data_IF_917582158519
#
_entry.id   IF_917582158519
#
_cell.length_a   1.000
_cell.length_b   1.000
_cell.length_c   1.000
_cell.angle_alpha   90.00
_cell.angle_beta   90.00
_cell.angle_gamma   90.00
#
_symmetry.space_group_name_H-M   'P 1'
#
loop_
_entity.id
_entity.type
_entity.pdbx_description
1 polymer ?
#
# COMPACT_ATOMS: atom_id res chain seq x y z
N UNK A 1 40.75 12.53 -6.85
CA UNK A 1 40.37 11.45 -7.65
C UNK A 1 39.53 10.46 -6.79
N UNK A 2 38.19 10.49 -6.17
CA UNK A 2 37.72 9.51 -5.24
C UNK A 2 36.89 8.77 -5.99
N UNK A 3 37.22 7.30 -5.07
CA UNK A 3 36.19 6.34 -5.86
C UNK A 3 34.71 6.51 -5.75
N UNK A 4 34.33 6.01 -6.77
CA UNK A 4 32.75 5.91 -7.39
C UNK A 4 32.16 4.79 -6.89
N UNK A 5 32.23 4.98 -4.89
CA UNK A 5 31.45 3.18 -4.88
C UNK A 5 29.59 3.01 -5.12
N UNK A 6 29.48 2.84 -6.29
CA UNK A 6 28.14 2.51 -6.78
C UNK A 6 27.75 0.77 -6.79
N UNK A 7 28.25 -0.13 -5.48
CA UNK A 7 28.03 -1.26 -5.01
C UNK A 7 27.27 -1.22 -4.04
N UNK A 8 25.96 -0.58 -4.33
CA UNK A 8 25.03 -1.15 -3.06
C UNK A 8 24.50 -2.32 -3.50
N UNK A 9 24.67 -3.46 -2.67
CA UNK A 9 24.34 -4.67 -2.62
C UNK A 9 22.76 -4.36 -2.71
N UNK A 10 21.98 -5.06 -4.15
CA UNK A 10 20.63 -5.18 -3.17
C UNK A 10 20.05 -6.40 -2.39
N UNK A 11 20.14 -5.79 -1.44
CA UNK A 11 19.38 -6.63 -0.16
C UNK A 11 18.22 -7.53 -0.71
N UNK A 12 18.46 -9.17 -0.39
CA UNK A 12 17.56 -10.07 -1.03
C UNK A 12 16.01 -9.97 0.32
N UNK A 13 15.26 -9.13 -0.42
CA UNK A 13 14.03 -9.21 0.62
C UNK A 13 13.58 -10.75 0.53
N UNK A 14 13.40 -11.52 -0.35
CA UNK A 14 13.01 -12.70 -0.50
C UNK A 14 12.96 -13.83 1.44
N UNK A 15 14.08 -13.44 1.39
CA UNK A 15 14.47 -14.01 3.00
C UNK A 15 14.22 -12.78 4.14
N UNK A 16 13.23 -12.14 4.22
CA UNK A 16 12.61 -11.83 5.17
C UNK A 16 11.82 -13.03 5.97
N UNK A 17 11.77 -12.69 7.26
CA UNK A 17 11.21 -14.10 8.18
C UNK A 17 10.62 -12.81 9.38
N UNK A 18 9.26 -12.66 9.37
CA UNK A 18 8.50 -11.78 10.30
C UNK A 18 8.86 -11.97 11.96
N UNK A 19 8.88 -13.41 12.16
CA UNK A 19 8.96 -13.67 12.89
C UNK A 19 10.58 -13.46 13.94
N UNK A 20 11.61 -12.94 13.25
CA UNK A 20 12.70 -13.19 13.53
C UNK A 20 13.51 -10.90 13.19
N UNK A 21 12.65 -10.22 14.05
CA UNK A 21 13.06 -8.85 14.29
C UNK A 21 14.83 -8.97 14.20
N UNK A 22 15.48 -8.21 13.14
CA UNK A 22 16.80 -8.01 13.67
C UNK A 22 17.29 -7.27 14.84
N UNK A 23 18.07 -7.60 15.65
CA UNK A 23 18.21 -7.01 16.91
C UNK A 23 18.85 -5.23 16.66
N UNK A 24 19.38 -5.04 15.80
CA UNK A 24 19.20 -3.51 15.30
C UNK A 24 18.51 -3.02 14.04
N UNK A 25 17.39 -2.09 14.68
CA UNK A 25 16.93 -1.62 13.17
C UNK A 25 17.98 -0.98 12.48
N UNK A 26 17.62 -1.00 10.83
CA UNK A 26 18.61 0.08 10.43
C UNK A 26 17.86 1.36 10.73
N UNK A 27 19.01 3.05 10.36
CA UNK A 27 18.43 4.23 10.56
C UNK A 27 16.91 4.16 9.43
N UNK A 28 16.16 4.98 9.80
CA UNK A 28 15.04 5.71 9.20
C UNK A 28 15.23 5.80 8.10
N UNK A 29 16.19 6.62 7.58
CA UNK A 29 16.64 7.02 6.12
C UNK A 29 17.29 5.96 4.95
N UNK A 30 17.92 4.84 5.95
CA UNK A 30 18.54 3.41 5.64
C UNK A 30 17.55 2.59 5.00
N UNK A 31 16.18 2.62 5.64
CA UNK A 31 15.14 1.87 5.00
C UNK A 31 14.75 2.05 3.78
N UNK A 32 14.24 1.06 2.52
CA UNK A 32 13.72 1.32 1.48
C UNK A 32 12.38 1.99 1.42
N UNK A 33 12.20 3.41 0.89
CA UNK A 33 10.82 3.70 0.80
C UNK A 33 10.27 3.39 0.03
N UNK A 34 8.70 2.95 0.27
CA UNK A 34 7.74 2.59 -0.63
C UNK A 34 6.83 3.43 -1.14
N UNK A 35 6.26 3.88 -1.70
CA UNK A 35 5.36 4.95 -1.86
C UNK A 35 4.00 4.15 -1.90
N UNK A 36 3.11 4.88 -1.55
CA UNK A 36 1.64 4.55 -1.78
C UNK A 36 0.84 5.00 -1.63
N UNK A 37 0.17 4.75 -3.11
CA UNK A 37 -0.58 5.70 -3.34
C UNK A 37 -2.20 5.14 -3.22
N UNK A 38 -3.23 5.57 -2.70
CA UNK A 38 -4.80 5.29 -2.28
C UNK A 38 -5.76 6.13 -2.80
N UNK A 39 -6.63 5.92 -3.36
CA UNK A 39 -8.23 6.52 -4.27
C UNK A 39 -8.56 7.63 -3.76
N UNK A 40 -8.86 7.96 -1.97
CA UNK A 40 -8.80 9.11 -1.61
C UNK A 40 -8.21 9.59 -0.17
N UNK A 41 -8.37 10.81 0.53
CA UNK A 41 -7.96 11.14 1.73
C UNK A 41 -8.50 9.94 2.77
N UNK A 42 -9.73 9.63 2.62
CA UNK A 42 -10.13 8.98 3.38
C UNK A 42 -9.61 7.90 3.38
N UNK A 43 -9.06 7.02 2.58
CA UNK A 43 -8.37 5.99 2.73
C UNK A 43 -6.73 5.62 3.29
N UNK A 44 -6.44 6.58 3.49
CA UNK A 44 -5.17 7.13 4.13
C UNK A 44 -5.28 6.19 5.67
N UNK A 45 -6.11 6.44 6.09
CA UNK A 45 -6.15 5.63 7.77
C UNK A 45 -5.80 4.58 7.91
N UNK A 46 -6.78 3.75 6.63
CA UNK A 46 -6.96 2.33 7.03
C UNK A 46 -6.02 1.78 5.78
N UNK A 47 -5.56 2.10 5.43
CA UNK A 47 -3.88 1.90 4.77
C UNK A 47 -3.06 1.62 5.75
N UNK A 48 -2.90 2.76 5.80
CA UNK A 48 -1.59 3.35 6.96
C UNK A 48 -1.48 2.16 7.93
N UNK A 49 -3.21 1.83 8.70
CA UNK A 49 -3.33 1.18 9.75
C UNK A 49 -2.60 -0.43 9.53
N UNK A 50 -2.59 -0.63 8.00
CA UNK A 50 -2.37 -2.10 7.35
C UNK A 50 -0.86 -2.55 7.56
N UNK A 51 -0.40 -1.05 6.70
CA UNK A 51 0.87 -0.91 6.42
C UNK A 51 2.29 -0.95 7.83
N UNK A 52 1.79 -0.54 8.91
CA UNK A 52 2.00 -0.28 10.09
C UNK A 52 2.31 -1.64 10.87
N UNK A 53 0.93 -2.51 10.72
CA UNK A 53 1.02 -3.75 11.08
C UNK A 53 1.87 -4.99 10.47
N UNK A 54 2.70 -4.64 9.19
CA UNK A 54 3.82 -5.28 8.42
C UNK A 54 5.06 -5.11 9.54
N UNK A 55 5.26 -4.28 9.76
CA UNK A 55 6.55 -3.62 11.02
C UNK A 55 7.78 -4.64 9.79
N UNK A 56 8.10 -3.99 8.86
CA UNK A 56 8.87 -4.99 8.01
C UNK A 56 10.28 -3.71 8.76
N UNK A 57 11.74 -4.08 9.63
CA UNK A 57 12.46 -2.98 9.89
C UNK A 57 12.95 -2.23 8.09
N UNK A 58 13.33 -2.60 6.89
CA UNK A 58 13.66 -3.05 5.98
C UNK A 58 13.47 -2.16 5.15
N UNK A 59 11.88 -1.67 5.47
CA UNK A 59 11.08 -0.42 4.27
C UNK A 59 10.20 0.64 5.17
N UNK A 60 10.08 2.16 4.15
CA UNK A 60 9.47 2.73 5.38
C UNK A 60 8.15 2.72 4.13
N UNK A 61 6.89 3.15 4.73
CA UNK A 61 5.58 3.25 3.70
C UNK A 61 5.23 4.87 3.48
N UNK A 62 5.22 5.47 2.71
CA UNK A 62 4.66 7.00 2.15
C UNK A 62 3.44 6.93 1.83
N UNK A 63 2.19 6.97 2.54
CA UNK A 63 0.98 6.77 1.86
C UNK A 63 0.49 8.37 1.52
N UNK A 64 0.00 8.05 0.15
CA UNK A 64 -0.77 9.36 -0.28
C UNK A 64 -1.91 9.39 -1.19
N UNK A 65 -2.18 10.45 -1.67
CA UNK A 65 -3.11 10.70 -2.94
C UNK A 65 -2.66 11.36 -3.90
N UNK A 66 -2.35 10.30 -5.39
CA UNK A 66 -2.12 11.03 -6.67
C UNK A 66 -2.62 12.85 -6.40
N UNK A 67 -1.53 13.33 -5.79
CA UNK A 67 -1.60 14.96 -6.90
C UNK A 67 -1.32 15.11 -7.66
N UNK A 68 -2.45 15.53 -8.70
CA UNK A 68 -2.55 15.55 -10.17
C UNK A 68 -3.43 16.64 -10.20
N UNK A 69 -3.38 18.32 -9.83
CA UNK A 69 -4.50 19.49 -9.76
C UNK A 69 -5.23 18.98 -11.28
N UNK A 70 -4.83 18.40 -12.26
CA UNK A 70 -5.87 18.09 -13.37
C UNK A 70 -6.41 16.91 -13.50
N UNK A 71 -6.32 15.76 -13.15
CA UNK A 71 -6.53 14.79 -12.88
C UNK A 71 -7.77 14.13 -12.22
N UNK A 72 -9.03 13.73 -12.66
CA UNK A 72 -10.03 12.77 -11.73
C UNK A 72 -9.33 11.81 -10.91
N UNK A 73 -9.41 12.33 -9.29
CA UNK A 73 -8.74 11.58 -7.99
C UNK A 73 -9.69 10.06 -8.32
N UNK A 74 -8.85 8.84 -7.46
CA UNK A 74 -9.80 7.30 -7.93
C UNK A 74 -9.55 6.42 -8.07
N UNK A 75 -10.07 5.42 -8.33
CA UNK A 75 -9.35 4.60 -8.82
C UNK A 75 -8.57 4.53 -10.33
N UNK A 76 -9.51 5.05 -11.19
CA UNK A 76 -9.14 5.27 -12.76
C UNK A 76 -7.63 5.51 -12.90
N UNK A 77 -7.37 6.86 -11.71
CA UNK A 77 -5.76 7.42 -11.77
C UNK A 77 -5.09 6.23 -11.47
N UNK A 78 -5.48 5.48 -10.21
CA UNK A 78 -4.35 4.37 -9.61
C UNK A 78 -4.12 3.59 -11.06
N UNK A 79 -5.67 2.97 -11.53
CA UNK A 79 -5.68 1.87 -12.78
C UNK A 79 -4.15 2.45 -13.78
N UNK A 80 -4.42 3.89 -14.37
CA UNK A 80 -3.31 4.60 -14.88
C UNK A 80 -1.96 4.48 -14.83
N UNK A 81 -1.66 4.42 -13.53
CA UNK A 81 -0.60 4.35 -13.07
C UNK A 81 0.28 2.62 -13.09
N UNK A 82 -0.61 1.77 -12.77
CA UNK A 82 0.12 0.32 -13.09
C UNK A 82 1.19 -0.39 -13.32
N UNK A 83 1.14 0.19 -15.00
CA UNK A 83 2.53 -0.23 -16.17
C UNK A 83 3.26 1.01 -15.95
N UNK A 84 2.96 1.91 -15.47
CA UNK A 84 3.89 3.33 -15.34
C UNK A 84 4.89 3.46 -14.35
N UNK A 85 4.50 3.04 -13.06
CA UNK A 85 5.50 3.46 -11.60
C UNK A 85 6.50 1.98 -11.73
N UNK A 86 7.52 2.45 -11.06
CA UNK A 86 8.51 1.68 -10.94
C UNK A 86 7.57 0.43 -9.41
N UNK A 87 7.46 -0.65 -9.80
CA UNK A 87 7.14 -1.63 -9.06
C UNK A 87 7.69 -1.97 -7.73
N UNK A 88 8.55 -1.61 -7.37
CA UNK A 88 9.56 -2.34 -6.70
C UNK A 88 9.50 -1.47 -5.57
N UNK A 89 9.19 0.07 -5.99
CA UNK A 89 8.73 1.54 -5.07
C UNK A 89 8.04 1.86 -4.39
N UNK A 90 6.88 1.68 -5.47
CA UNK A 90 5.56 2.09 -5.58
C UNK A 90 4.37 1.38 -5.38
N UNK A 91 3.58 1.26 -4.67
CA UNK A 91 2.57 0.27 -4.39
C UNK A 91 0.60 1.23 -4.86
N UNK A 92 -0.12 0.51 -4.83
CA UNK A 92 -1.38 0.97 -5.19
C UNK A 92 -2.44 0.69 -4.93
N UNK A 93 -2.93 1.46 -4.00
CA UNK A 93 -4.24 0.56 -3.40
C UNK A 93 -5.40 0.87 -3.62
N UNK A 94 -6.39 0.21 -3.72
CA UNK A 94 -8.14 0.48 -4.12
C UNK A 94 -8.82 -0.59 -3.63
N UNK A 95 -10.20 0.19 -3.36
CA UNK A 95 -11.29 -0.34 -3.00
C UNK A 95 -11.55 -1.43 -4.12
N UNK A 96 -11.92 -2.90 -3.89
CA UNK A 96 -12.47 -3.50 -4.55
C UNK A 96 -13.97 -3.35 -5.67
N UNK A 97 -14.60 -2.33 -5.03
CA UNK A 97 -15.71 -2.56 -5.43
C UNK A 97 -16.66 -3.88 -5.38
N UNK A 98 -16.54 -4.34 -6.64
CA UNK A 98 -17.61 -5.60 -7.35
C UNK A 98 -15.95 -6.58 -8.32
N UNK A 99 -14.88 -5.65 -8.45
CA UNK A 99 -14.04 -5.93 -9.28
C UNK A 99 -13.68 -7.43 -8.54
N UNK A 100 -13.38 -7.65 -7.42
CA UNK A 100 -12.87 -9.29 -6.55
C UNK A 100 -13.76 -9.90 -7.31
N UNK A 101 -15.42 -9.77 -6.90
CA UNK A 101 -16.48 -10.63 -7.07
C UNK A 101 -16.45 -10.66 -9.01
N UNK A 102 -16.00 -10.31 -9.52
CA UNK A 102 -15.86 -10.45 -10.93
C UNK A 102 -14.64 -11.42 -11.46
N UNK A 103 -13.99 -12.07 -10.37
CA UNK A 103 -12.77 -12.67 -10.52
C UNK A 103 -12.02 -12.72 -12.24
N UNK A 104 -11.67 -11.53 -12.49
CA UNK A 104 -11.03 -11.17 -13.72
C UNK A 104 -12.19 -11.54 -14.95
N UNK A 105 -13.27 -11.46 -14.93
CA UNK A 105 -14.01 -11.69 -16.09
C UNK A 105 -14.18 -10.01 -16.77
N UNK A 106 -13.85 -8.83 -16.06
CA UNK A 106 -13.52 -7.70 -16.82
C UNK A 106 -12.40 -7.76 -17.06
N UNK A 107 -11.75 -6.37 -17.78
CA UNK A 107 -10.26 -5.85 -17.89
C UNK A 107 -10.03 -5.48 -16.88
N UNK A 108 -10.74 -4.67 -15.94
CA UNK A 108 -10.73 -4.15 -15.28
C UNK A 108 -10.16 -4.93 -13.41
N UNK A 109 -10.97 -5.59 -13.70
CA UNK A 109 -11.39 -6.86 -13.08
C UNK A 109 -9.98 -7.58 -12.93
N UNK A 110 -9.59 -8.12 -14.12
CA UNK A 110 -8.56 -8.76 -14.57
C UNK A 110 -6.82 -8.08 -14.28
N UNK A 111 -6.70 -6.89 -14.41
CA UNK A 111 -5.78 -5.81 -14.22
C UNK A 111 -5.76 -5.79 -12.78
N UNK A 112 -6.70 -5.66 -11.97
CA UNK A 112 -6.38 -4.92 -10.66
C UNK A 112 -6.18 -6.76 -10.07
N UNK A 113 -6.43 -7.62 -10.32
CA UNK A 113 -5.95 -9.43 -9.46
C UNK A 113 -4.68 -9.77 -10.18
N UNK A 114 -4.38 -9.25 -11.04
CA UNK A 114 -2.80 -9.68 -11.62
C UNK A 114 -1.80 -8.54 -11.45
N UNK A 115 -2.04 -7.59 -11.39
CA UNK A 115 -1.08 -6.53 -10.66
C UNK A 115 -0.24 -6.41 -9.76
N UNK A 116 1.29 -6.73 -9.62
CA UNK A 116 2.29 -7.39 -8.56
C UNK A 116 2.29 -6.36 -7.57
N UNK A 117 2.32 -5.22 -7.34
CA UNK A 117 2.15 -3.84 -7.02
C UNK A 117 1.04 -3.05 -7.22
N UNK A 118 -0.21 -3.77 -6.75
CA UNK A 118 -1.46 -3.30 -7.07
C UNK A 118 -2.22 -3.98 -5.64
N UNK A 119 -2.75 -3.57 -4.42
CA UNK A 119 -3.57 -4.27 -3.30
C UNK A 119 -4.80 -3.68 -3.12
N UNK A 120 -6.30 -4.37 -3.08
CA UNK A 120 -7.42 -4.22 -3.29
C UNK A 120 -8.44 -4.69 -2.16
N UNK A 121 -9.24 -3.99 -1.46
CA UNK A 121 -9.96 -4.44 -0.63
C UNK A 121 -10.59 -6.06 -0.95
N UNK A 122 -11.08 -7.02 0.13
CA UNK A 122 -11.55 -7.91 -0.18
C UNK A 122 -13.41 -8.05 -0.39
N UNK A 123 -13.88 -6.47 0.60
CA UNK A 123 -15.13 -6.39 0.72
C UNK A 123 -15.28 -5.45 -0.18
N UNK A 124 -16.78 -4.07 -0.94
CA UNK A 124 -17.07 -3.36 -1.60
C UNK A 124 -15.86 -2.41 -1.32
N UNK A 125 -16.01 -1.81 0.04
CA UNK A 125 -15.05 -0.66 0.30
C UNK A 125 -14.15 -0.26 1.50
N UNK A 126 -13.42 -0.05 1.94
CA UNK A 126 -12.38 0.47 3.19
C UNK A 126 -13.86 0.32 4.68
N UNK A 127 -14.52 0.99 4.25
CA UNK A 127 -15.55 1.40 5.00
C UNK A 127 -16.55 0.13 5.60
N UNK A 128 -16.37 -1.11 4.70
CA UNK A 128 -16.96 -2.02 5.11
C UNK A 128 -16.32 -3.23 6.26
N UNK A 129 -14.75 -2.35 6.43
CA UNK A 129 -13.95 -3.31 7.25
C UNK A 129 -13.95 -2.30 8.60
N UNK A 130 -14.12 -0.77 8.67
CA UNK A 130 -14.40 0.05 9.60
C UNK A 130 -16.04 -0.18 10.59
N UNK A 131 -17.05 -0.71 9.35
CA UNK A 131 -18.14 -0.64 9.99
C UNK A 131 -18.43 -2.28 10.47
N UNK A 132 -17.38 -3.05 10.66
CA UNK A 132 -17.55 -4.68 10.89
C UNK A 132 -17.75 -4.71 12.42
N UNK A 133 -19.27 -4.81 12.90
CA UNK A 133 -19.46 -4.95 14.02
C UNK A 133 -18.89 -5.21 15.44
N UNK A 134 -17.61 -6.19 15.19
CA UNK A 134 -16.31 -6.51 16.38
C UNK A 134 -15.81 -5.33 16.31
N UNK A 135 -15.60 -4.60 15.38
CA UNK A 135 -14.13 -3.84 15.41
C UNK A 135 -15.08 -1.95 15.97
N UNK A 136 -16.07 -2.43 15.33
CA UNK A 136 -17.11 -0.61 15.65
C UNK A 136 -16.91 0.03 17.28
N UNK A 137 -16.89 -0.78 18.19
CA UNK A 137 -17.13 -0.19 19.56
C UNK A 137 -15.27 -0.22 19.66
N UNK A 138 -14.72 -0.38 19.17
CA UNK A 138 -13.32 0.63 19.34
C UNK A 138 -13.19 1.64 18.67
N UNK A 139 -13.86 1.33 17.01
CA UNK A 139 -13.75 2.61 16.71
C UNK A 139 -14.46 4.06 16.93
N UNK A 140 -15.61 3.67 18.17
CA UNK A 140 -16.57 4.36 18.60
C UNK A 140 -15.69 4.96 19.73
N UNK A 141 -14.98 4.39 20.82
CA UNK A 141 -14.02 4.92 21.80
C UNK A 141 -13.10 5.72 21.37
N UNK A 142 -12.37 5.10 20.44
CA UNK A 142 -11.35 6.26 19.84
C UNK A 142 -12.21 8.19 19.06
N UNK A 143 -12.95 7.48 18.84
CA UNK A 143 -13.33 8.74 17.96
C UNK A 143 -14.73 9.95 19.33
N UNK A 144 -14.15 9.40 20.71
CA UNK A 144 -14.97 9.87 21.94
C UNK A 144 -14.50 10.51 22.73
N UNK A 145 -12.98 10.47 22.75
CA UNK A 145 -11.49 10.79 23.34
C UNK A 145 -11.24 11.84 22.42
#
# INVERSE_FOLDING_TARGET
MKPNNRNRRRRDLTSYNPDRLPEILPPEDDRHLVHVFVEGYEDVAFWRGIFDHFRNPYLRFEISVPNRDDLPKGKKVLMSMVDKVDKASVLLCVDSDFDYLFAGETEQSAKILNADNMFHTYTYATENYLCYAPSLRNVCVKATK
#
